data_IF_595560853776
#
_entry.id   IF_595560853776
#
_cell.length_a   1.000
_cell.length_b   1.000
_cell.length_c   1.000
_cell.angle_alpha   90.00
_cell.angle_beta   90.00
_cell.angle_gamma   90.00
#
_symmetry.space_group_name_H-M   'P 1'
#
loop_
_entity.id
_entity.type
_entity.pdbx_description
1 polymer ?
#
# COMPACT_ATOMS: atom_id res chain seq x y z
N UNK A 1 -9.83 -6.37 -14.74
CA UNK A 1 -8.95 -5.55 -15.22
C UNK A 1 -8.09 -6.65 -15.14
N UNK A 2 -7.11 -6.68 -16.13
CA UNK A 2 -5.60 -7.54 -15.62
C UNK A 2 -4.82 -6.61 -16.50
N UNK A 3 -4.18 -6.20 -15.41
CA UNK A 3 -2.82 -5.30 -15.90
C UNK A 3 -1.14 -6.57 -16.17
N UNK A 4 -1.31 -6.19 -18.06
CA UNK A 4 -0.42 -7.37 -18.36
C UNK A 4 0.91 -6.69 -17.73
N UNK A 5 1.94 -7.80 -17.77
CA UNK A 5 3.38 -7.16 -16.90
C UNK A 5 4.11 -7.07 -18.52
N UNK A 6 3.90 -7.34 -19.85
CA UNK A 6 4.29 -7.08 -20.69
C UNK A 6 4.24 -5.73 -21.15
N UNK A 7 3.00 -5.22 -21.22
CA UNK A 7 3.16 -3.68 -21.62
C UNK A 7 4.21 -3.11 -20.72
N UNK A 8 4.20 -3.27 -19.13
CA UNK A 8 5.08 -2.49 -18.26
C UNK A 8 6.76 -2.76 -17.99
N UNK A 9 6.94 -3.46 -19.48
CA UNK A 9 8.38 -3.68 -19.44
C UNK A 9 9.42 -2.04 -19.35
N UNK A 10 8.55 -1.38 -19.68
CA UNK A 10 9.74 0.13 -19.95
C UNK A 10 9.33 0.82 -18.44
N UNK A 11 7.89 0.56 -17.84
CA UNK A 11 7.68 1.39 -16.39
C UNK A 11 8.88 1.21 -15.35
N UNK A 12 9.16 2.47 -14.70
CA UNK A 12 10.21 2.97 -14.31
C UNK A 12 9.09 3.41 -12.74
N UNK A 13 8.10 3.10 -12.82
CA UNK A 13 7.41 3.68 -11.44
C UNK A 13 6.01 3.16 -11.26
N UNK A 14 5.33 2.33 -10.80
CA UNK A 14 3.65 1.73 -10.74
C UNK A 14 3.03 2.73 -9.20
N UNK A 15 1.90 3.38 -9.80
CA UNK A 15 1.54 3.93 -8.79
C UNK A 15 -0.12 3.13 -8.67
N UNK A 16 -0.45 2.77 -7.47
CA UNK A 16 -1.50 1.85 -7.41
C UNK A 16 -2.65 2.91 -6.18
N UNK A 17 -3.17 3.72 -7.06
CA UNK A 17 -4.84 4.35 -6.19
C UNK A 17 -5.55 3.67 -6.34
N UNK A 18 -6.75 3.55 -5.01
CA UNK A 18 -7.62 2.97 -4.64
C UNK A 18 -7.85 1.78 -4.43
N UNK A 19 -6.46 1.14 -3.81
CA UNK A 19 -6.78 -0.28 -3.85
C UNK A 19 -7.79 -0.91 -2.86
N UNK A 20 -8.51 -0.44 -2.07
CA UNK A 20 -9.48 -0.96 -1.19
C UNK A 20 -11.00 -0.70 -2.12
N UNK A 21 -11.10 0.76 -2.84
CA UNK A 21 -12.21 0.34 -3.91
C UNK A 21 -12.20 -0.20 -5.03
N UNK A 22 -11.12 -0.74 -5.49
CA UNK A 22 -11.00 -2.05 -6.35
C UNK A 22 -10.48 -2.71 -6.15
N UNK A 23 -11.63 -3.82 -5.65
CA UNK A 23 -11.66 -4.90 -5.75
C UNK A 23 -10.52 -6.03 -6.48
N UNK A 24 -10.76 -5.64 -8.14
CA UNK A 24 -10.46 -5.84 -8.68
C UNK A 24 -8.58 -6.21 -9.12
N UNK A 25 -7.98 -5.45 -8.35
CA UNK A 25 -6.23 -5.43 -7.38
C UNK A 25 -6.15 -6.09 -6.98
N UNK A 26 -6.69 -6.71 -6.04
CA UNK A 26 -6.57 -7.77 -5.04
C UNK A 26 -6.30 -9.05 -5.36
N UNK A 27 -5.54 -9.46 -6.76
CA UNK A 27 -5.04 -10.44 -7.35
C UNK A 27 -3.76 -10.88 -7.66
N UNK A 28 -3.39 -11.90 -7.66
CA UNK A 28 -2.16 -12.85 -7.87
C UNK A 28 -1.44 -12.34 -8.84
N UNK A 29 -2.27 -11.83 -9.92
CA UNK A 29 -1.09 -10.96 -10.89
C UNK A 29 -0.79 -9.76 -10.68
N UNK A 30 -1.13 -8.96 -9.90
CA UNK A 30 -1.21 -7.49 -8.96
C UNK A 30 0.23 -7.89 -8.88
N UNK A 31 0.47 -8.86 -7.54
CA UNK A 31 1.66 -9.10 -7.18
C UNK A 31 2.97 -9.68 -7.87
N UNK A 32 2.33 -10.11 -9.10
CA UNK A 32 3.32 -10.28 -9.87
C UNK A 32 3.72 -9.60 -11.07
N UNK A 33 3.09 -8.13 -11.35
CA UNK A 33 3.39 -7.62 -12.12
C UNK A 33 4.38 -6.50 -10.99
N UNK A 34 4.00 -6.40 -9.54
CA UNK A 34 4.74 -5.03 -8.87
C UNK A 34 5.40 -6.18 -8.37
N UNK A 35 6.27 -7.52 -8.83
CA UNK A 35 7.57 -7.96 -8.21
C UNK A 35 8.29 -7.69 -9.56
N UNK A 36 7.84 -7.90 -10.61
CA UNK A 36 8.57 -7.87 -12.00
C UNK A 36 9.46 -6.61 -11.80
N UNK A 37 7.75 -5.50 -11.44
CA UNK A 37 8.95 -4.19 -11.46
C UNK A 37 9.67 -3.86 -10.60
N UNK A 38 9.90 -4.41 -9.32
CA UNK A 38 10.85 -4.12 -8.28
C UNK A 38 11.72 -5.01 -8.66
N UNK A 39 11.94 -6.24 -9.01
CA UNK A 39 13.16 -6.86 -9.61
C UNK A 39 13.70 -6.13 -10.94
N UNK A 40 13.52 -5.30 -11.61
CA UNK A 40 14.18 -4.62 -12.17
C UNK A 40 14.91 -3.39 -11.72
N UNK A 41 14.21 -3.18 -10.66
CA UNK A 41 14.78 -1.78 -9.94
C UNK A 41 14.01 -0.06 -10.31
N UNK A 42 12.39 -0.64 -10.49
CA UNK A 42 11.24 0.70 -10.57
C UNK A 42 10.81 0.25 -9.17
N UNK A 43 10.04 1.52 -8.95
CA UNK A 43 9.38 2.38 -7.72
C UNK A 43 7.57 1.78 -7.64
N UNK A 44 7.54 1.41 -6.89
CA UNK A 44 5.61 1.38 -6.24
C UNK A 44 5.44 2.16 -4.94
N UNK A 45 4.34 2.78 -5.41
CA UNK A 45 3.73 3.61 -4.32
C UNK A 45 2.66 3.45 -4.47
N UNK A 46 1.68 3.19 -3.04
CA UNK A 46 0.14 2.63 -2.50
C UNK A 46 -0.42 3.76 -1.89
N UNK A 47 -1.80 4.55 -2.70
CA UNK A 47 -2.67 5.40 -2.00
C UNK A 47 -3.63 3.99 -1.52
N UNK A 48 -4.25 3.41 -0.12
CA UNK A 48 -5.20 2.66 -0.23
C UNK A 48 -6.39 2.64 -0.12
N UNK A 49 -7.15 3.92 0.03
CA UNK A 49 -8.29 4.36 0.26
C UNK A 49 -9.29 3.61 1.34
N UNK A 50 -9.85 4.30 1.47
CA UNK A 50 -10.70 3.51 2.51
C UNK A 50 -11.65 1.75 2.46
N UNK A 51 -11.19 1.61 3.46
CA UNK A 51 -11.74 -0.12 3.08
C UNK A 51 -13.41 0.01 4.09
N UNK A 52 -14.56 -0.20 3.23
CA UNK A 52 -15.68 -0.14 3.44
C UNK A 52 -16.00 -1.68 4.22
N UNK A 53 -15.20 -2.50 4.22
CA UNK A 53 -15.21 -3.80 5.47
C UNK A 53 -14.60 -3.45 6.37
N UNK A 54 -13.49 -2.07 6.33
CA UNK A 54 -12.88 -2.33 7.87
C UNK A 54 -12.10 -3.56 8.23
N UNK A 55 -11.96 -4.67 7.44
CA UNK A 55 -11.20 -5.50 7.60
C UNK A 55 -9.52 -4.85 7.41
N UNK A 56 -9.56 -4.10 6.47
CA UNK A 56 -7.94 -3.73 6.37
C UNK A 56 -6.63 -4.18 5.74
N UNK A 57 -7.09 -5.55 5.34
CA UNK A 57 -6.28 -6.92 4.69
C UNK A 57 -6.51 -7.12 2.99
N UNK A 58 -7.43 -6.18 2.99
CA UNK A 58 -8.25 -6.63 1.07
C UNK A 58 -8.36 -8.15 1.41
N UNK A 59 -8.37 -8.32 0.09
CA UNK A 59 -9.06 -10.02 -0.62
C UNK A 59 -8.06 -11.41 0.10
N UNK A 60 -8.42 -11.99 1.36
CA UNK A 60 -7.42 -12.96 1.57
C UNK A 60 -6.19 -12.65 2.06
N UNK A 61 -5.86 -11.63 2.67
CA UNK A 61 -5.03 -11.14 3.37
C UNK A 61 -3.84 -10.25 2.23
N UNK A 62 -4.35 -9.96 0.78
CA UNK A 62 -3.89 -9.34 -0.35
C UNK A 62 -2.76 -8.33 0.33
N UNK A 63 -3.32 -7.46 0.83
CA UNK A 63 -2.68 -6.10 1.32
C UNK A 63 -1.25 -6.56 1.88
N UNK A 64 -1.08 -7.32 2.83
CA UNK A 64 0.20 -7.71 2.99
C UNK A 64 1.63 -8.22 2.73
N UNK A 65 0.85 -9.12 1.38
CA UNK A 65 1.68 -9.53 0.42
C UNK A 65 1.91 -8.36 -0.45
N UNK A 66 1.45 -7.26 -0.53
CA UNK A 66 1.39 -6.22 -1.75
C UNK A 66 2.64 -5.04 -1.11
N UNK A 67 2.25 -5.00 0.38
CA UNK A 67 2.86 -4.05 1.12
C UNK A 67 4.65 -4.32 1.06
N UNK A 68 4.34 -5.65 1.01
CA UNK A 68 6.20 -6.10 0.93
C UNK A 68 6.72 -5.75 -0.56
N UNK A 69 6.42 -5.59 -1.64
CA UNK A 69 6.65 -4.75 -2.57
C UNK A 69 6.79 -3.24 -3.12
N UNK A 70 6.13 -3.18 -2.03
CA UNK A 70 5.86 -1.47 -2.09
C UNK A 70 7.23 -0.67 -1.29
N UNK A 71 7.46 0.64 -2.17
CA UNK A 71 8.30 1.34 -1.82
C UNK A 71 7.72 2.49 -0.79
N UNK A 72 6.75 2.79 -1.14
CA UNK A 72 5.72 4.21 0.04
C UNK A 72 4.42 3.71 0.08
N UNK A 73 4.15 4.07 0.98
CA UNK A 73 2.80 3.85 1.16
C UNK A 73 2.15 5.18 1.78
N UNK A 74 0.76 5.28 1.35
CA UNK A 74 0.36 6.57 1.53
C UNK A 74 -0.93 6.85 1.71
N UNK A 75 -1.32 6.18 3.53
CA UNK A 75 -2.40 5.95 3.91
C UNK A 75 -2.52 7.30 4.51
N UNK A 76 -4.32 7.78 4.83
CA UNK A 76 -4.89 9.08 5.73
C UNK A 76 -4.16 8.42 7.56
N UNK A 77 -4.68 9.14 8.51
CA UNK A 77 -5.14 8.75 9.78
C UNK A 77 -6.12 7.95 9.60
N UNK A 78 -7.12 7.21 9.30
CA UNK A 78 -8.15 7.14 9.89
C UNK A 78 -7.36 5.34 8.70
N UNK A 79 -7.05 5.37 7.83
CA UNK A 79 -6.33 3.97 7.10
C UNK A 79 -5.32 3.60 7.62
N UNK A 80 -4.36 4.32 8.24
CA UNK A 80 -2.98 3.46 9.20
C UNK A 80 -3.67 3.44 10.52
N UNK A 81 -4.54 3.84 11.08
CA UNK A 81 -4.98 3.15 12.38
C UNK A 81 -6.32 1.73 11.99
N UNK A 82 -6.51 1.89 10.95
CA UNK A 82 -7.36 0.78 10.81
C UNK A 82 -6.79 -0.52 9.80
N UNK A 83 -5.41 -0.21 9.50
CA UNK A 83 -4.21 -1.18 9.41
C UNK A 83 -3.11 -1.72 10.32
N UNK A 84 -2.94 -0.84 11.10
CA UNK A 84 -2.28 -1.04 12.26
C UNK A 84 -3.14 -1.44 13.21
N UNK A 85 -4.37 -1.29 13.39
CA UNK A 85 -5.18 -1.98 14.97
C UNK A 85 -4.88 -0.97 15.76
N UNK A 86 -4.90 -0.03 15.33
CA UNK A 86 -4.38 1.29 16.43
C UNK A 86 -5.43 2.25 16.88
N UNK A 87 -5.17 3.30 17.68
CA UNK A 87 -6.48 4.26 17.78
C UNK A 87 -5.83 5.42 17.96
N UNK A 88 -4.57 5.87 18.21
CA UNK A 88 -4.01 7.04 18.02
C UNK A 88 -2.81 6.68 16.54
N UNK A 89 -2.94 8.12 15.50
CA UNK A 89 -1.67 8.06 14.52
C UNK A 89 -0.14 7.86 14.98
N UNK A 90 0.25 8.26 15.79
CA UNK A 90 1.80 7.82 16.22
C UNK A 90 1.84 6.25 16.76
N UNK A 91 0.95 5.81 16.78
CA UNK A 91 1.10 4.59 17.44
C UNK A 91 0.80 3.45 16.42
N UNK A 92 -0.36 4.25 15.07
CA UNK A 92 -0.33 3.82 14.09
C UNK A 92 1.14 3.45 13.22
N UNK A 93 1.87 4.74 13.14
CA UNK A 93 2.97 4.76 11.97
C UNK A 93 4.04 3.72 12.88
N UNK A 94 4.11 4.06 14.41
CA UNK A 94 5.27 2.91 15.01
C UNK A 94 5.21 1.25 14.66
N UNK A 95 3.65 1.08 14.85
CA UNK A 95 3.28 -0.71 14.48
C UNK A 95 3.53 -0.62 13.22
N UNK A 96 3.11 -0.03 12.00
CA UNK A 96 3.64 0.02 10.92
C UNK A 96 4.88 -0.16 10.47
N UNK A 97 5.79 0.73 10.97
CA UNK A 97 7.07 1.05 10.43
C UNK A 97 7.96 -0.43 11.18
N UNK A 98 7.76 -0.86 12.31
CA UNK A 98 7.82 -2.04 12.87
C UNK A 98 7.50 -3.07 11.89
N UNK A 99 6.51 -3.23 11.96
CA UNK A 99 5.67 -4.49 10.64
C UNK A 99 6.33 -4.58 9.10
N UNK A 100 7.02 -3.36 8.92
CA UNK A 100 7.32 -2.78 7.81
C UNK A 100 8.23 -1.82 7.26
N UNK A 101 9.90 -2.63 7.88
CA UNK A 101 10.72 -1.72 7.84
C UNK A 101 11.32 -1.19 6.79
N UNK A 102 11.39 -1.92 5.49
CA UNK A 102 11.76 -1.21 4.03
C UNK A 102 10.29 -0.57 3.20
N UNK A 103 9.97 -0.11 3.94
CA UNK A 103 8.58 0.52 3.36
C UNK A 103 8.50 2.04 4.11
N UNK A 104 8.40 2.91 3.30
CA UNK A 104 8.27 4.23 3.37
C UNK A 104 6.59 4.51 3.89
N UNK A 105 6.64 4.97 4.98
CA UNK A 105 4.96 5.14 5.53
C UNK A 105 4.89 6.80 5.46
N UNK A 106 3.82 7.25 4.75
CA UNK A 106 3.49 8.76 4.66
C UNK A 106 2.04 8.98 5.32
N UNK A 107 1.62 8.87 6.50
CA UNK A 107 0.40 9.32 6.56
C UNK A 107 0.11 10.42 6.57
N UNK A 108 -1.03 10.89 5.62
CA UNK A 108 -1.50 12.09 5.27
C UNK A 108 -2.33 12.28 6.70
N UNK A 109 -2.20 13.82 7.75
CA UNK A 109 -3.06 13.82 8.30
C UNK A 109 -3.36 15.03 8.50
N UNK A 110 -4.18 15.60 7.46
CA UNK A 110 -5.42 16.55 7.24
C UNK A 110 -4.67 18.36 7.81
N UNK A 111 -4.92 18.80 8.60
CA UNK A 111 -4.63 20.51 9.08
C UNK A 111 -2.94 20.32 9.77
N UNK A 112 -2.87 18.67 10.15
CA UNK A 112 -1.33 18.90 10.43
C UNK A 112 -0.10 18.09 9.67
N UNK A 113 -0.33 18.33 8.51
CA UNK A 113 0.32 17.95 7.22
C UNK A 113 0.37 16.56 7.17
N UNK A 114 2.21 16.07 7.44
CA UNK A 114 1.99 14.70 7.47
C UNK A 114 2.91 13.75 8.36
N UNK A 115 2.80 12.63 8.65
CA UNK A 115 4.21 12.22 9.42
C UNK A 115 4.65 10.61 8.91
N UNK A 116 5.90 10.77 8.73
CA UNK A 116 6.81 9.89 8.37
C UNK A 116 7.71 8.99 9.04
N UNK A 117 7.89 7.67 8.42
CA UNK A 117 9.14 6.44 8.95
C UNK A 117 8.97 5.78 7.77
#
# INVERSE_FOLDING_TARGET
FAVDAAEGEQWRLLHIGGYFNCPGLHTENMLKVAKELRDRGGLISLDPQHDCTAQWTGTDGHLRRLLALVDVVMPNEVEAMGMSGKADVHEALEALAISYPSLLIVIKWGEHGALAA
#
